data_IF_735478542023
#
_entry.id   IF_735478542023
#
_cell.length_a   1.000
_cell.length_b   1.000
_cell.length_c   1.000
_cell.angle_alpha   90.00
_cell.angle_beta   90.00
_cell.angle_gamma   90.00
#
_symmetry.space_group_name_H-M   'P 1'
#
loop_
_entity.id
_entity.type
_entity.pdbx_description
1 polymer ?
#
# COMPACT_ATOMS: atom_id res chain seq x y z
N UNK A 1 -3.80 25.31 -23.44
CA UNK A 1 -3.73 25.36 -21.89
C UNK A 1 -4.91 25.04 -21.37
N UNK A 2 -5.02 24.01 -20.96
CA UNK A 2 -6.11 24.19 -19.86
C UNK A 2 -6.58 24.93 -18.77
N UNK A 3 -7.87 25.53 -19.17
CA UNK A 3 -8.13 26.49 -17.89
C UNK A 3 -7.16 26.49 -16.51
N UNK A 4 -6.91 27.49 -15.89
CA UNK A 4 -6.68 27.19 -14.36
C UNK A 4 -7.99 27.43 -13.98
N UNK A 5 -7.58 25.79 -12.79
CA UNK A 5 -8.85 25.56 -12.05
C UNK A 5 -8.59 26.24 -10.62
N UNK A 6 -10.08 26.34 -9.78
CA UNK A 6 -9.85 27.60 -8.61
C UNK A 6 -10.65 26.21 -7.73
N UNK A 7 -10.18 25.95 -5.97
CA UNK A 7 -11.13 25.23 -5.59
C UNK A 7 -10.81 25.59 -3.72
N UNK A 8 -11.91 25.65 -3.43
CA UNK A 8 -11.39 26.25 -1.55
C UNK A 8 -12.60 25.50 -0.78
N UNK A 9 -12.29 25.03 0.30
CA UNK A 9 -12.96 24.30 1.54
C UNK A 9 -12.09 24.17 2.51
N UNK A 10 -12.18 23.21 3.37
CA UNK A 10 -11.40 22.52 4.50
C UNK A 10 -10.21 21.55 4.27
N UNK A 11 -9.29 21.80 4.47
CA UNK A 11 -8.09 20.95 4.57
C UNK A 11 -8.00 19.97 5.41
N UNK A 12 -7.80 18.45 5.02
CA UNK A 12 -7.73 17.64 6.44
C UNK A 12 -6.13 17.74 6.29
N UNK A 13 -5.59 17.36 7.40
CA UNK A 13 -6.26 16.76 8.94
C UNK A 13 -6.77 17.49 9.85
N UNK A 14 -6.28 19.07 9.79
CA UNK A 14 -6.87 20.22 10.78
C UNK A 14 -8.29 21.18 10.90
N UNK A 15 -8.77 20.47 9.42
CA UNK A 15 -9.96 20.94 9.07
C UNK A 15 -10.00 22.84 8.75
N UNK A 16 -8.86 23.32 8.45
CA UNK A 16 -8.52 24.52 8.29
C UNK A 16 -9.13 25.05 6.91
N UNK A 17 -9.73 26.18 7.28
CA UNK A 17 -9.97 26.49 5.60
C UNK A 17 -9.01 26.85 4.40
N UNK A 18 -8.43 26.50 3.43
CA UNK A 18 -7.66 26.53 2.30
C UNK A 18 -8.34 27.14 1.17
N UNK A 19 -7.43 27.85 0.16
CA UNK A 19 -7.77 28.09 -1.25
C UNK A 19 -6.75 28.04 -2.11
N UNK A 20 -7.08 27.45 -3.24
CA UNK A 20 -6.10 27.23 -4.08
C UNK A 20 -6.47 26.80 -5.19
N UNK A 21 -5.43 27.48 -6.24
CA UNK A 21 -5.42 27.38 -7.53
C UNK A 21 -4.43 26.19 -8.38
N UNK A 22 -4.66 25.90 -9.42
CA UNK A 22 -4.38 24.92 -10.37
C UNK A 22 -4.30 25.67 -11.34
N UNK A 23 -2.42 25.33 -11.68
CA UNK A 23 -1.93 26.06 -12.94
C UNK A 23 -0.98 25.18 -13.43
N UNK A 24 -0.90 24.71 -14.69
CA UNK A 24 -0.71 23.76 -15.65
C UNK A 24 0.03 22.28 -14.66
N UNK A 25 -1.03 21.60 -14.36
CA UNK A 25 -1.55 20.59 -12.87
C UNK A 25 -0.75 20.49 -11.51
N UNK A 26 -0.34 21.94 -11.67
CA UNK A 26 0.35 22.29 -9.77
C UNK A 26 -0.77 22.99 -9.25
N UNK A 27 -0.44 22.95 -7.30
CA UNK A 27 -0.93 24.04 -6.94
C UNK A 27 -0.09 24.78 -6.44
N UNK A 28 -0.88 26.22 -6.42
CA UNK A 28 -0.62 27.51 -6.25
C UNK A 28 -1.57 28.11 -5.23
N UNK A 29 -0.86 28.91 -4.01
CA UNK A 29 -1.60 29.52 -3.20
C UNK A 29 -1.86 31.05 -3.62
N UNK A 30 -1.52 31.52 -4.92
CA UNK A 30 -1.51 32.76 -5.47
C UNK A 30 -2.92 32.65 -6.30
N UNK A 31 -3.92 33.45 -6.09
CA UNK A 31 -4.73 33.74 -7.15
C UNK A 31 -4.51 33.85 -8.22
N UNK A 32 -5.25 33.20 -9.01
CA UNK A 32 -5.02 33.18 -10.63
C UNK A 32 -6.65 33.81 -11.42
N UNK A 33 -6.41 34.75 -12.02
CA UNK A 33 -7.60 35.32 -13.06
C UNK A 33 -8.09 34.72 -13.66
N UNK A 34 -9.57 34.41 -13.63
CA UNK A 34 -10.78 33.48 -15.02
C UNK A 34 -10.25 32.11 -14.53
N UNK A 35 -9.60 31.83 -13.23
CA UNK A 35 -9.33 30.13 -13.10
C UNK A 35 -11.01 29.42 -12.64
N UNK A 36 -11.68 28.40 -13.16
CA UNK A 36 -12.46 27.51 -13.12
C UNK A 36 -12.79 27.35 -12.04
N UNK A 37 -13.69 27.73 -11.19
CA UNK A 37 -13.85 26.83 -9.85
C UNK A 37 -15.08 25.53 -9.92
N UNK A 38 -14.31 24.55 -9.24
CA UNK A 38 -14.59 23.33 -9.73
C UNK A 38 -15.32 22.81 -8.24
N UNK A 39 -14.66 22.82 -7.14
CA UNK A 39 -15.58 23.11 -5.79
C UNK A 39 -15.19 24.45 -4.52
N UNK A 40 -16.55 24.42 -4.09
CA UNK A 40 -16.60 25.43 -3.06
C UNK A 40 -16.91 26.86 -3.75
N UNK A 41 -17.93 26.80 -4.95
CA UNK A 41 -18.43 27.85 -5.57
C UNK A 41 -19.23 28.79 -4.33
N UNK A 42 -20.53 27.72 -3.82
CA UNK A 42 -21.22 28.58 -3.14
C UNK A 42 -21.09 28.07 -1.44
N UNK A 43 -19.88 27.47 -0.84
CA UNK A 43 -20.11 26.65 0.30
C UNK A 43 -18.47 26.48 0.43
N UNK A 44 -17.64 27.07 1.29
CA UNK A 44 -16.59 26.70 1.79
C UNK A 44 -16.73 25.40 3.06
N UNK A 45 -17.77 24.80 2.98
CA UNK A 45 -17.77 24.21 4.04
C UNK A 45 -17.72 22.48 3.59
N UNK A 46 -17.26 22.45 2.26
CA UNK A 46 -16.60 20.69 1.55
C UNK A 46 -15.11 20.73 2.19
N UNK A 47 -14.58 19.19 2.10
CA UNK A 47 -13.27 18.75 2.59
C UNK A 47 -12.42 18.49 1.34
N UNK A 48 -10.98 19.14 1.55
CA UNK A 48 -10.34 18.58 0.48
C UNK A 48 -9.28 17.93 1.56
N UNK A 49 -8.08 17.12 0.77
CA UNK A 49 -7.54 16.45 1.10
C UNK A 49 -6.54 16.05 -0.27
N UNK A 50 -5.20 15.66 -0.11
CA UNK A 50 -4.44 14.88 -1.18
C UNK A 50 -4.85 13.29 -1.27
N UNK A 51 -4.98 13.24 -2.61
CA UNK A 51 -5.31 11.71 -2.78
C UNK A 51 -4.89 10.57 -2.44
N UNK A 52 -5.43 10.03 -1.97
CA UNK A 52 -5.78 9.04 -1.36
C UNK A 52 -4.15 8.14 -1.78
N UNK A 53 -3.75 6.86 -0.72
CA UNK A 53 -2.37 6.15 -0.85
C UNK A 53 -3.10 4.51 -0.86
N UNK A 54 -2.69 3.58 -1.48
CA UNK A 54 -3.03 2.18 -1.29
C UNK A 54 -1.44 2.20 -1.19
N UNK A 55 -0.60 1.44 -0.19
CA UNK A 55 0.01 1.36 0.14
C UNK A 55 0.14 -0.09 -0.07
N UNK A 56 -0.08 -1.31 -0.08
CA UNK A 56 -0.06 -2.36 -1.11
C UNK A 56 -1.02 -2.98 -1.84
N UNK A 57 -0.80 -2.57 -3.24
CA UNK A 57 -1.70 -2.97 -3.94
C UNK A 57 -0.78 -3.78 -5.27
N UNK A 58 -1.34 -4.61 -5.88
CA UNK A 58 -1.07 -5.08 -7.23
C UNK A 58 -1.20 -4.95 -8.99
N UNK A 59 -1.05 -4.07 -9.47
CA UNK A 59 -1.58 -3.26 -10.60
C UNK A 59 -1.38 -4.33 -11.99
N UNK A 60 -1.67 -4.51 -12.51
CA UNK A 60 -1.49 -5.60 -13.64
C UNK A 60 -1.15 -7.54 -13.23
N UNK A 61 -2.04 -7.37 -11.73
CA UNK A 61 -2.06 -9.02 -11.48
C UNK A 61 -3.77 -9.50 -11.42
N UNK A 62 -3.76 -10.69 -11.48
CA UNK A 62 -4.95 -11.19 -11.74
C UNK A 62 -5.04 -12.83 -10.99
N UNK A 63 -5.88 -13.43 -10.86
CA UNK A 63 -5.88 -14.89 -9.95
C UNK A 63 -4.45 -15.48 -10.31
N UNK A 64 -4.45 -15.92 -11.80
CA UNK A 64 -3.45 -16.54 -12.30
C UNK A 64 -2.13 -15.71 -12.68
N UNK A 65 -1.87 -14.65 -12.23
CA UNK A 65 -0.67 -14.09 -12.23
C UNK A 65 -0.94 -12.80 -13.22
N UNK A 66 0.03 -12.60 -14.72
CA UNK A 66 0.09 -11.42 -15.43
C UNK A 66 -1.73 -11.78 -15.96
N UNK A 67 -2.00 -10.30 -16.10
CA UNK A 67 -3.16 -9.60 -17.06
C UNK A 67 -2.87 -9.11 -18.10
N UNK A 68 -3.75 -9.01 -19.08
CA UNK A 68 -4.02 -8.06 -20.15
C UNK A 68 -3.59 -6.56 -20.04
N UNK A 69 -2.82 -5.50 -20.50
CA UNK A 69 -2.47 -4.40 -20.50
C UNK A 69 -3.76 -3.62 -20.32
N UNK A 70 -4.75 -3.62 -21.21
CA UNK A 70 -6.34 -2.97 -21.07
C UNK A 70 -6.83 -3.72 -19.91
N UNK A 71 -6.60 -4.65 -19.13
CA UNK A 71 -7.08 -4.97 -17.66
C UNK A 71 -6.28 -4.33 -16.43
N UNK A 72 -5.31 -4.03 -16.57
CA UNK A 72 -3.82 -3.26 -15.67
C UNK A 72 -4.46 -1.81 -15.86
N UNK A 73 -5.30 -1.64 -16.99
CA UNK A 73 -5.26 -0.37 -16.61
C UNK A 73 -6.73 0.11 -16.18
N UNK A 74 -7.31 -0.73 -16.82
CA UNK A 74 -9.18 -0.94 -16.02
C UNK A 74 -8.98 -0.77 -14.25
N UNK A 75 -7.85 -1.18 -14.07
CA UNK A 75 -7.59 -1.66 -12.29
C UNK A 75 -7.21 -0.58 -11.68
N UNK A 76 -6.12 0.25 -12.75
CA UNK A 76 -5.55 1.76 -12.51
C UNK A 76 -6.80 2.85 -12.28
N UNK A 77 -7.72 2.94 -13.35
CA UNK A 77 -8.70 3.54 -13.36
C UNK A 77 -9.60 3.40 -12.17
N UNK A 78 -9.94 2.25 -11.89
CA UNK A 78 -10.87 2.01 -10.77
C UNK A 78 -9.94 2.68 -9.23
N UNK A 79 -9.10 2.10 -8.96
CA UNK A 79 -8.13 3.09 -7.65
C UNK A 79 -8.45 4.39 -7.92
N UNK A 80 -8.25 5.39 -9.26
CA UNK A 80 -8.54 6.55 -9.27
C UNK A 80 -9.92 7.00 -9.09
N UNK A 81 -10.86 6.14 -9.56
CA UNK A 81 -11.87 6.40 -9.33
C UNK A 81 -12.66 6.88 -7.57
N UNK A 82 -11.67 5.50 -6.97
CA UNK A 82 -12.21 5.92 -5.70
C UNK A 82 -11.12 6.94 -4.41
N UNK A 83 -10.42 7.71 -5.80
CA UNK A 83 -9.25 8.86 -4.60
C UNK A 83 -8.22 8.32 -4.89
N UNK A 84 -7.69 7.19 -4.88
CA UNK A 84 -6.43 6.65 -4.99
C UNK A 84 -5.39 6.79 -5.57
N UNK A 85 -4.91 7.87 -5.46
CA UNK A 85 -3.79 8.70 -6.44
C UNK A 85 -2.45 8.28 -6.30
N UNK A 86 -2.05 7.82 -5.39
CA UNK A 86 -0.39 6.88 -5.41
C UNK A 86 -0.80 5.93 -5.33
N UNK A 87 -0.04 4.83 -5.46
CA UNK A 87 -0.43 3.45 -5.54
C UNK A 87 1.43 3.05 -5.22
N UNK A 88 1.21 1.98 -4.05
CA UNK A 88 2.78 1.37 -3.64
C UNK A 88 2.52 0.12 -4.46
N UNK A 89 2.84 -0.39 -5.79
CA UNK A 89 2.64 -1.85 -6.18
C UNK A 89 3.59 -2.49 -5.13
N UNK A 90 3.15 -3.67 -4.82
CA UNK A 90 4.19 -4.47 -3.79
C UNK A 90 4.46 -5.42 -4.42
N UNK A 91 4.58 -5.27 -5.77
CA UNK A 91 4.88 -6.48 -6.99
C UNK A 91 4.04 -7.00 -8.09
N UNK A 92 4.52 -6.90 -9.09
CA UNK A 92 3.51 -7.38 -10.36
C UNK A 92 4.73 -7.91 -11.12
N UNK A 93 4.04 -8.64 -11.65
CA UNK A 93 4.99 -9.82 -12.62
C UNK A 93 5.01 -8.96 -14.08
N UNK A 94 3.79 -8.25 -14.02
CA UNK A 94 3.80 -6.65 -15.22
C UNK A 94 4.42 -5.70 -15.06
N UNK A 95 4.51 -5.11 -16.10
CA UNK A 95 5.69 -3.69 -16.37
C UNK A 95 4.39 -2.84 -16.63
N UNK A 96 4.19 -1.97 -15.17
CA UNK A 96 3.27 -0.91 -15.70
C UNK A 96 4.27 0.59 -15.74
N UNK A 97 5.26 0.83 -16.17
CA UNK A 97 5.76 1.92 -16.20
C UNK A 97 5.60 2.33 -17.44
N UNK A 98 4.77 2.39 -18.45
CA UNK A 98 4.20 2.69 -19.54
C UNK A 98 2.78 3.77 -19.28
N UNK A 99 2.81 3.53 -17.77
CA UNK A 99 1.28 3.95 -16.97
C UNK A 99 1.97 5.47 -16.63
N UNK A 100 2.91 5.73 -16.87
CA UNK A 100 3.69 7.04 -16.24
C UNK A 100 3.16 8.25 -17.25
N UNK A 101 3.22 7.92 -18.23
CA UNK A 101 3.16 8.39 -19.86
C UNK A 101 1.08 9.04 -19.70
N UNK A 102 0.89 7.97 -19.00
CA UNK A 102 -0.67 8.50 -18.97
C UNK A 102 -1.17 9.31 -17.79
N UNK A 103 -1.36 10.62 -18.28
CA UNK A 103 -1.84 11.55 -17.40
C UNK A 103 -2.88 11.35 -16.46
N UNK A 104 -3.92 10.58 -16.79
CA UNK A 104 -5.12 9.99 -16.29
C UNK A 104 -5.00 9.09 -15.38
N UNK A 105 -4.21 8.16 -15.07
CA UNK A 105 -4.00 7.10 -13.95
C UNK A 105 -3.17 7.58 -13.10
N UNK A 106 -3.32 6.94 -11.78
CA UNK A 106 -2.50 6.78 -10.55
C UNK A 106 -1.10 6.80 -10.69
N UNK A 107 -0.46 7.72 -9.48
CA UNK A 107 0.96 7.66 -9.78
C UNK A 107 1.50 6.05 -9.02
N UNK A 108 2.10 4.86 -9.44
CA UNK A 108 2.87 3.75 -9.35
C UNK A 108 4.16 4.65 -8.28
N UNK A 109 4.30 3.21 -7.32
CA UNK A 109 5.59 3.43 -6.81
C UNK A 109 6.22 1.55 -7.04
N UNK A 110 6.84 1.37 -7.78
CA UNK A 110 7.03 -0.27 -7.81
C UNK A 110 7.90 -0.73 -7.26
N UNK A 111 7.68 -1.91 -7.03
CA UNK A 111 8.47 -2.65 -5.99
C UNK A 111 9.12 -3.77 -6.76
N UNK A 112 9.11 -3.51 -8.07
CA UNK A 112 9.18 -4.94 -9.24
C UNK A 112 8.14 -6.11 -9.12
N UNK A 113 9.00 -7.35 -8.91
CA UNK A 113 8.82 -8.86 -8.97
C UNK A 113 9.05 -9.52 -7.52
N UNK A 114 8.04 -10.45 -7.24
CA UNK A 114 8.22 -10.58 -5.96
C UNK A 114 9.53 -11.70 -6.41
N UNK A 115 10.38 -11.84 -5.10
CA UNK A 115 11.05 -12.69 -4.94
C UNK A 115 11.23 -13.86 -4.51
N UNK A 116 11.00 -15.42 -4.87
CA UNK A 116 10.64 -16.51 -3.78
C UNK A 116 11.52 -17.56 -4.37
N UNK A 117 11.04 -18.63 -3.40
CA UNK A 117 11.54 -19.92 -3.77
C UNK A 117 11.07 -20.98 -4.94
N UNK A 118 11.25 -21.53 -5.37
CA UNK A 118 10.70 -22.26 -6.26
C UNK A 118 8.81 -22.96 -5.25
N UNK A 119 8.00 -22.76 -6.12
CA UNK A 119 6.79 -23.06 -5.45
C UNK A 119 6.72 -23.40 -3.79
N UNK A 120 7.32 -22.41 -3.07
CA UNK A 120 7.22 -21.42 -2.36
C UNK A 120 6.45 -19.66 -2.79
N UNK A 121 5.67 -19.59 -3.56
CA UNK A 121 4.08 -18.60 -3.65
C UNK A 121 3.40 -19.10 -4.75
N UNK A 122 2.70 -18.20 -4.78
CA UNK A 122 1.49 -18.01 -5.87
C UNK A 122 2.55 -17.96 -7.10
N UNK A 123 1.81 -19.25 -8.01
CA UNK A 123 2.39 -20.02 -9.48
C UNK A 123 2.23 -18.53 -10.16
N UNK A 124 3.02 -18.16 -11.15
CA UNK A 124 3.38 -16.73 -11.57
C UNK A 124 3.62 -15.67 -11.72
N UNK A 125 3.62 -15.23 -10.13
CA UNK A 125 3.67 -13.96 -9.40
C UNK A 125 5.05 -13.65 -9.21
N UNK A 126 5.91 -14.73 -8.71
CA UNK A 126 7.40 -14.47 -8.30
C UNK A 126 8.75 -14.82 -9.61
N UNK A 127 9.66 -13.98 -9.23
CA UNK A 127 11.43 -15.00 -9.89
C UNK A 127 11.25 -16.00 -8.70
N UNK A 128 11.29 -17.22 -9.04
CA UNK A 128 11.90 -18.22 -8.63
C UNK A 128 13.49 -18.69 -8.58
N UNK A 129 14.01 -18.25 -7.23
CA UNK A 129 15.29 -18.73 -7.44
C UNK A 129 15.78 -20.17 -6.24
N UNK A 130 16.41 -20.34 -7.17
CA UNK A 130 16.85 -22.51 -7.12
C UNK A 130 17.88 -22.14 -5.59
N UNK A 131 18.75 -21.31 -5.42
CA UNK A 131 20.02 -21.00 -4.36
C UNK A 131 19.11 -19.78 -3.51
N UNK A 132 19.38 -20.34 -2.39
CA UNK A 132 19.28 -18.73 -1.49
C UNK A 132 19.77 -18.08 -1.76
N UNK A 133 20.88 -18.12 -2.17
CA UNK A 133 22.28 -16.77 -1.76
C UNK A 133 22.16 -16.42 -3.37
N UNK A 134 21.29 -16.32 -4.53
CA UNK A 134 21.21 -15.56 -5.83
C UNK A 134 20.16 -14.53 -5.03
N UNK A 135 19.77 -14.38 -3.87
CA UNK A 135 18.83 -13.16 -3.59
C UNK A 135 19.33 -11.82 -3.17
N UNK A 136 20.63 -11.87 -2.99
CA UNK A 136 21.34 -10.81 -2.83
C UNK A 136 21.16 -9.65 -4.26
N UNK A 137 21.87 -10.82 -4.82
CA UNK A 137 21.46 -10.13 -6.66
C UNK A 137 20.49 -10.15 -6.86
N UNK A 138 19.33 -10.72 -6.95
CA UNK A 138 17.98 -10.49 -7.41
C UNK A 138 17.81 -9.46 -7.24
N UNK A 139 17.95 -9.09 -5.82
CA UNK A 139 17.66 -7.73 -4.48
C UNK A 139 18.01 -6.44 -5.86
N UNK A 140 19.06 -6.47 -5.76
CA UNK A 140 20.00 -5.69 -6.56
C UNK A 140 20.03 -5.10 -7.69
N UNK A 141 19.05 -6.17 -8.82
CA UNK A 141 18.47 -6.10 -10.06
C UNK A 141 16.80 -5.55 -9.41
N UNK A 142 16.38 -5.87 -8.98
CA UNK A 142 15.13 -5.41 -8.72
C UNK A 142 15.03 -3.85 -8.11
N UNK A 143 16.17 -3.70 -7.15
CA UNK A 143 16.18 -2.26 -6.78
C UNK A 143 16.48 -0.87 -7.93
N UNK A 144 17.42 -1.63 -8.66
CA UNK A 144 17.65 -0.97 -9.80
C UNK A 144 16.57 -0.82 -10.96
N UNK A 145 15.36 -1.87 -11.00
CA UNK A 145 14.37 -2.22 -11.94
C UNK A 145 13.23 -1.15 -11.21
N UNK A 146 13.13 -1.00 -10.06
CA UNK A 146 11.94 -0.84 -9.64
C UNK A 146 11.99 1.19 -9.23
N UNK A 147 11.35 1.54 -8.45
CA UNK A 147 10.85 2.84 -8.09
C UNK A 147 11.22 3.12 -6.67
N UNK A 148 12.46 2.97 -6.12
CA UNK A 148 13.02 2.36 -5.17
C UNK A 148 12.47 1.67 -3.49
N UNK A 149 12.06 0.55 -3.96
CA UNK A 149 11.46 -0.78 -3.42
C UNK A 149 11.50 -2.16 -4.28
N UNK A 150 11.71 -2.80 -3.35
CA UNK A 150 11.68 -4.28 -3.32
C UNK A 150 11.15 -4.94 -2.50
N UNK A 151 10.33 -6.16 -3.47
CA UNK A 151 9.10 -7.16 -2.36
C UNK A 151 9.90 -8.31 -2.86
N UNK A 152 9.77 -9.12 -1.09
CA UNK A 152 10.24 -10.24 -0.97
C UNK A 152 8.98 -11.19 -0.77
N UNK A 153 9.03 -12.49 -0.72
CA UNK A 153 8.56 -13.51 0.23
C UNK A 153 9.18 -14.18 1.18
N UNK A 154 8.90 -13.37 2.79
CA UNK A 154 8.98 -14.01 3.80
C UNK A 154 9.03 -15.19 3.90
N UNK A 155 7.79 -15.82 4.07
CA UNK A 155 7.51 -17.36 4.42
C UNK A 155 5.94 -17.57 3.33
N UNK A 156 6.27 -18.80 3.23
CA UNK A 156 4.96 -19.49 2.45
C UNK A 156 4.73 -20.96 2.99
N UNK A 157 3.59 -21.60 2.78
CA UNK A 157 3.64 -22.74 2.71
C UNK A 157 4.74 -23.88 2.76
N UNK A 158 5.55 -24.49 3.44
CA UNK A 158 6.29 -25.51 3.66
C UNK A 158 5.63 -26.84 3.07
N UNK A 159 5.67 -27.65 2.14
CA UNK A 159 4.62 -28.50 1.53
C UNK A 159 5.24 -29.89 2.46
N UNK A 160 6.68 -30.05 2.67
CA UNK A 160 6.95 -30.77 3.73
C UNK A 160 6.82 -30.89 5.00
N UNK A 161 6.94 -29.58 5.46
CA UNK A 161 6.95 -29.35 6.82
C UNK A 161 5.52 -29.72 7.40
N UNK A 162 4.05 -29.06 6.11
CA UNK A 162 2.74 -29.04 5.88
C UNK A 162 2.37 -27.62 6.89
N UNK A 163 3.50 -26.92 6.96
CA UNK A 163 2.64 -25.43 7.62
C UNK A 163 3.50 -24.86 6.93
N UNK A 164 3.07 -23.19 7.18
CA UNK A 164 4.09 -21.78 6.75
C UNK A 164 5.71 -22.09 7.51
N UNK A 165 6.28 -21.74 6.55
CA UNK A 165 8.26 -21.56 7.26
C UNK A 165 8.96 -20.55 6.19
N UNK A 166 9.81 -19.39 7.11
CA UNK A 166 10.39 -19.00 5.87
C UNK A 166 11.00 -19.29 4.98
N UNK A 167 11.30 -18.52 4.26
CA UNK A 167 11.82 -18.92 2.81
C UNK A 167 13.02 -18.74 2.44
N UNK A 168 14.08 -17.92 3.32
CA UNK A 168 15.29 -17.86 3.78
C UNK A 168 15.99 -17.81 4.86
N UNK A 169 16.99 -18.20 4.91
CA UNK A 169 18.08 -17.84 6.02
C UNK A 169 18.28 -16.55 6.34
N UNK A 170 18.78 -16.16 7.95
CA UNK A 170 18.59 -15.14 8.51
C UNK A 170 19.84 -14.44 7.76
N UNK A 171 20.90 -15.31 7.57
CA UNK A 171 22.32 -14.86 6.93
C UNK A 171 22.17 -13.37 5.40
N UNK A 172 21.05 -14.82 4.62
CA UNK A 172 20.76 -14.55 3.50
C UNK A 172 20.07 -13.40 3.36
N UNK A 173 18.65 -12.94 4.41
CA UNK A 173 18.00 -12.25 4.37
C UNK A 173 19.02 -10.61 4.80
N UNK A 174 20.17 -10.75 5.49
CA UNK A 174 20.75 -9.80 5.88
C UNK A 174 21.50 -8.91 4.64
N UNK A 175 22.14 -10.00 3.91
CA UNK A 175 22.85 -9.38 3.13
C UNK A 175 21.88 -8.96 1.76
N UNK A 176 20.60 -9.87 1.41
CA UNK A 176 19.88 -8.96 0.41
C UNK A 176 19.17 -7.71 0.68
N UNK A 177 19.11 -7.51 2.31
CA UNK A 177 18.43 -5.78 2.62
C UNK A 177 19.56 -5.07 2.51
N UNK A 178 20.79 -5.32 2.99
CA UNK A 178 22.04 -4.59 2.85
C UNK A 178 22.26 -4.19 1.26
N UNK A 179 22.30 -5.10 0.29
CA UNK A 179 22.47 -5.01 -1.45
C UNK A 179 20.94 -4.15 -1.48
N UNK A 180 20.14 -3.93 -1.01
CA UNK A 180 18.66 -3.26 -1.45
C UNK A 180 18.93 -1.92 -0.95
N UNK A 181 19.35 -1.62 0.19
CA UNK A 181 19.77 -0.24 0.59
C UNK A 181 20.94 0.55 0.19
N UNK A 182 22.27 -0.22 -0.37
CA UNK A 182 22.99 0.25 -1.07
C UNK A 182 22.87 0.65 -2.52
N UNK A 183 22.03 -0.33 -2.90
CA UNK A 183 21.42 0.41 -4.32
C UNK A 183 20.05 1.42 -4.01
N UNK A 184 19.96 1.73 -2.89
CA UNK A 184 18.87 3.07 -2.45
C UNK A 184 17.49 2.71 -2.41
N UNK A 185 16.80 1.63 -2.17
CA UNK A 185 15.94 1.10 -2.19
C UNK A 185 15.79 0.32 -0.89
N UNK A 186 14.30 0.55 -0.65
CA UNK A 186 13.72 -0.05 0.61
C UNK A 186 13.25 -1.35 0.53
N UNK A 187 12.81 -2.09 1.34
CA UNK A 187 12.69 -3.78 1.35
C UNK A 187 11.20 -3.84 2.31
N UNK A 188 10.57 -4.66 1.42
CA UNK A 188 9.29 -5.11 1.82
C UNK A 188 8.97 -6.55 2.19
N UNK A 189 8.42 -7.26 2.81
CA UNK A 189 8.13 -8.94 2.63
C UNK A 189 6.44 -9.30 3.13
N UNK A 190 5.81 -10.05 2.45
CA UNK A 190 5.28 -10.50 2.29
C UNK A 190 5.46 -11.79 3.88
N UNK A 191 4.68 -11.36 4.66
CA UNK A 191 4.99 -12.46 6.29
C UNK A 191 3.58 -12.94 6.99
N UNK A 192 3.35 -14.12 6.79
CA UNK A 192 2.00 -14.59 7.78
C UNK A 192 2.74 -14.88 9.24
N UNK A 193 4.00 -15.42 9.04
CA UNK A 193 4.00 -16.65 10.24
C UNK A 193 4.70 -15.83 10.66
N UNK A 194 5.14 -16.35 12.36
CA UNK A 194 6.00 -15.64 13.82
C UNK A 194 7.72 -16.02 13.06
N UNK A 195 7.81 -17.18 12.48
CA UNK A 195 9.27 -17.69 12.58
C UNK A 195 9.96 -16.56 11.55
N UNK A 196 9.51 -15.88 10.30
CA UNK A 196 10.05 -14.96 9.96
C UNK A 196 10.64 -13.62 10.07
N UNK A 197 9.75 -13.39 11.19
CA UNK A 197 9.66 -11.82 11.21
C UNK A 197 10.88 -11.27 11.96
N UNK A 198 11.30 -12.38 13.24
CA UNK A 198 12.55 -11.44 13.88
C UNK A 198 14.06 -11.76 12.90
N UNK A 199 14.08 -12.88 12.06
CA UNK A 199 15.04 -12.15 11.28
C UNK A 199 15.55 -11.04 10.44
N UNK A 200 14.09 -11.34 9.28
CA UNK A 200 14.02 -9.59 8.71
C UNK A 200 13.60 -8.81 9.16
N UNK A 201 13.48 -8.42 10.61
CA UNK A 201 13.18 -6.93 11.38
C UNK A 201 14.67 -6.98 12.19
N UNK A 202 15.50 -7.92 12.14
CA UNK A 202 17.14 -7.46 12.77
C UNK A 202 17.98 -7.37 11.36
N UNK A 203 17.65 -7.84 10.33
CA UNK A 203 18.33 -7.76 9.10
C UNK A 203 18.13 -6.10 8.69
N UNK A 204 16.84 -5.08 9.34
CA UNK A 204 16.77 -3.63 9.22
C UNK A 204 15.77 -3.71 7.67
N UNK A 205 14.76 -4.30 7.48
CA UNK A 205 13.71 -4.62 6.63
C UNK A 205 12.82 -3.35 6.65
N UNK A 206 12.65 -2.70 5.80
CA UNK A 206 11.84 -1.17 5.72
C UNK A 206 10.29 -0.86 6.27
N UNK A 207 9.55 -2.30 5.65
CA UNK A 207 8.23 -2.67 6.09
C UNK A 207 8.24 -4.42 5.73
N UNK A 208 7.22 -4.56 6.65
CA UNK A 208 6.20 -5.65 6.97
C UNK A 208 4.66 -5.95 6.34
N UNK A 209 4.28 -6.90 5.55
CA UNK A 209 3.41 -6.91 5.07
C UNK A 209 2.40 -7.93 5.49
N UNK A 210 0.94 -7.55 5.78
CA UNK A 210 0.43 -8.82 6.80
C UNK A 210 0.49 -8.84 7.75
N UNK A 211 2.06 -8.66 8.73
CA UNK A 211 2.50 -9.12 9.21
C UNK A 211 0.95 -9.89 10.80
N UNK A 212 0.61 -11.16 10.50
CA UNK A 212 -0.47 -11.87 11.08
C UNK A 212 0.16 -12.69 12.22
N UNK A 213 1.64 -13.11 12.14
CA UNK A 213 2.53 -13.46 12.99
C UNK A 213 3.19 -12.83 13.95
N UNK A 214 2.77 -11.18 14.13
CA UNK A 214 3.16 -10.58 15.53
C UNK A 214 3.43 -11.02 16.55
N UNK A 215 4.52 -10.87 17.50
CA UNK A 215 4.46 -11.39 18.49
C UNK A 215 5.07 -10.30 19.62
N UNK A 216 4.73 -9.62 20.98
CA UNK A 216 5.03 -8.55 21.81
C UNK A 216 6.30 -8.67 21.57
N UNK A 217 7.13 -9.58 21.43
CA UNK A 217 9.02 -9.26 21.10
C UNK A 217 9.34 -9.15 19.83
N UNK A 218 8.19 -9.04 18.43
CA UNK A 218 8.73 -8.71 16.95
C UNK A 218 7.91 -7.65 17.57
N UNK A 219 6.96 -6.95 17.93
CA UNK A 219 6.62 -5.29 18.27
C UNK A 219 7.37 -4.55 19.07
N UNK A 220 8.53 -4.98 19.66
CA UNK A 220 9.54 -4.18 20.26
C UNK A 220 10.35 -4.45 19.24
N UNK A 221 10.98 -5.37 18.48
CA UNK A 221 11.72 -5.43 17.30
C UNK A 221 11.09 -4.07 16.51
N UNK A 222 10.13 -4.47 16.20
CA UNK A 222 9.96 -3.25 15.25
C UNK A 222 9.93 -1.53 15.24
N UNK A 223 9.40 -1.79 16.71
CA UNK A 223 9.96 -0.10 17.43
C UNK A 223 11.31 0.16 17.32
N UNK A 224 12.14 -0.58 17.85
CA UNK A 224 13.35 -0.90 18.06
C UNK A 224 14.00 -0.08 15.90
N UNK A 225 13.69 -1.20 15.52
CA UNK A 225 14.50 -0.11 14.19
C UNK A 225 13.58 0.14 12.97
N UNK A 226 12.51 0.44 13.36
CA UNK A 226 11.67 1.38 12.89
C UNK A 226 10.77 0.66 11.96
N UNK A 227 10.63 -0.56 11.94
CA UNK A 227 10.15 -1.18 10.62
C UNK A 227 8.50 -0.88 10.62
N UNK A 228 7.69 -0.21 9.40
CA UNK A 228 6.32 -0.36 9.04
C UNK A 228 5.70 -1.43 8.74
N UNK A 229 4.67 -1.38 9.67
CA UNK A 229 3.48 -2.06 9.01
C UNK A 229 2.67 -1.82 8.07
N UNK A 230 2.33 -3.06 6.93
CA UNK A 230 1.07 -2.09 5.95
C UNK A 230 0.15 -3.84 6.36
N UNK A 231 -0.66 -4.08 7.23
CA UNK A 231 -1.78 -4.72 7.59
C UNK A 231 -2.68 -5.18 6.66
N UNK A 232 -3.30 -4.91 5.58
CA UNK A 232 -4.15 -5.27 4.56
C UNK A 232 -5.53 -6.32 5.21
N UNK A 233 -5.82 -5.62 6.24
CA UNK A 233 -7.04 -6.54 7.11
C UNK A 233 -7.93 -7.14 6.04
N UNK A 234 -8.35 -6.37 5.27
CA UNK A 234 -9.36 -6.60 4.52
C UNK A 234 -8.79 -8.23 4.01
N UNK A 235 -7.59 -8.49 3.26
CA UNK A 235 -6.70 -9.89 2.84
C UNK A 235 -7.40 -10.55 3.71
N UNK A 236 -6.73 -10.29 4.69
CA UNK A 236 -6.79 -11.47 6.11
C UNK A 236 -7.94 -11.99 6.10
N UNK A 237 -9.22 -11.29 5.84
CA UNK A 237 -10.48 -11.90 5.88
C UNK A 237 -10.43 -13.06 5.09
N UNK A 238 -9.52 -13.48 3.63
CA UNK A 238 -9.68 -14.67 3.20
C UNK A 238 -8.97 -15.57 3.90
N UNK A 239 -8.18 -15.13 5.28
CA UNK A 239 -8.02 -16.58 5.98
C UNK A 239 -8.66 -17.87 6.28
N UNK A 240 -9.85 -17.63 6.17
CA UNK A 240 -10.60 -18.59 6.66
C UNK A 240 -10.95 -19.67 5.33
N UNK A 241 -11.34 -18.89 4.11
CA UNK A 241 -11.41 -19.84 2.71
C UNK A 241 -9.78 -20.49 2.76
N UNK A 242 -9.08 -19.82 2.85
CA UNK A 242 -7.18 -20.43 2.25
C UNK A 242 -7.36 -21.39 3.33
N UNK A 243 -7.58 -21.50 4.45
CA UNK A 243 -7.54 -22.59 5.69
C UNK A 243 -8.24 -23.94 5.36
N UNK A 244 -9.69 -23.21 4.56
CA UNK A 244 -10.65 -24.71 4.64
C UNK A 244 -10.08 -25.23 2.81
N UNK A 245 -9.58 -24.20 2.27
CA UNK A 245 -9.00 -25.28 1.06
C UNK A 245 -8.13 -25.98 1.02
N UNK A 246 -7.33 -25.63 1.84
CA UNK A 246 -5.70 -26.53 2.53
C UNK A 246 -6.16 -28.03 3.14
N UNK A 247 -7.04 -28.73 2.91
CA UNK A 247 -7.74 -29.78 3.53
C UNK A 247 -6.21 -30.91 3.64
N UNK A 248 -5.19 -30.66 3.08
CA UNK A 248 -4.03 -32.13 3.13
C UNK A 248 -2.95 -31.53 4.28
N UNK A 249 -3.04 -30.57 4.58
CA UNK A 249 -2.30 -30.09 5.69
C UNK A 249 -3.13 -29.26 6.69
N UNK A 250 -3.21 -30.34 7.42
CA UNK A 250 -3.95 -29.90 8.50
C UNK A 250 -3.30 -28.73 9.30
N UNK A 251 -2.15 -29.02 10.27
CA UNK A 251 -1.21 -28.14 11.01
C UNK A 251 -1.26 -26.75 9.95
N UNK A 252 -1.23 -26.19 8.78
CA UNK A 252 -0.96 -25.05 8.06
C UNK A 252 -2.49 -24.41 8.28
N UNK A 253 -3.91 -25.64 8.38
CA UNK A 253 -5.13 -25.03 8.41
C UNK A 253 -5.32 -24.38 9.88
N UNK A 254 -4.53 -25.12 10.60
CA UNK A 254 -5.34 -24.92 12.59
C UNK A 254 -4.10 -23.74 12.56
N UNK A 255 -2.78 -23.28 12.37
CA UNK A 255 -2.24 -22.43 11.88
C UNK A 255 -3.00 -21.28 11.14
N UNK A 256 -3.10 -21.14 10.29
CA UNK A 256 -3.88 -20.16 9.25
C UNK A 256 -4.81 -19.07 10.58
N UNK A 257 -5.92 -20.25 10.96
CA UNK A 257 -7.30 -19.87 11.64
C UNK A 257 -6.84 -19.63 13.11
N UNK A 258 -5.79 -19.96 13.76
CA UNK A 258 -4.95 -19.15 14.74
C UNK A 258 -4.69 -17.40 14.33
N UNK A 259 -3.45 -17.58 13.47
CA UNK A 259 -3.33 -16.01 13.05
C UNK A 259 -4.67 -15.17 12.58
N UNK A 260 -5.67 -15.49 11.95
CA UNK A 260 -6.97 -14.87 12.07
C UNK A 260 -7.15 -14.52 12.93
N UNK A 261 -7.58 -15.29 14.22
CA UNK A 261 -7.99 -14.92 15.08
C UNK A 261 -7.23 -14.05 16.16
N UNK A 262 -5.95 -13.70 15.89
CA UNK A 262 -5.23 -13.27 16.44
C UNK A 262 -4.40 -11.56 16.04
N UNK A 263 -4.62 -11.63 14.46
CA UNK A 263 -4.29 -10.66 14.19
C UNK A 263 -4.68 -9.21 14.50
N UNK A 264 -6.17 -8.99 14.84
CA UNK A 264 -6.75 -7.53 14.91
C UNK A 264 -6.32 -7.29 16.03
N UNK A 265 -5.84 -8.07 17.29
CA UNK A 265 -5.50 -7.92 18.65
C UNK A 265 -3.78 -7.56 18.63
N UNK A 266 -3.30 -8.52 17.78
CA UNK A 266 -1.87 -7.95 17.61
C UNK A 266 -1.40 -6.80 16.78
N UNK A 267 -1.68 -6.43 15.41
CA UNK A 267 -1.66 -5.46 15.11
C UNK A 267 -1.92 -4.22 15.93
N UNK A 268 -3.60 -4.30 16.88
CA UNK A 268 -3.74 -3.05 17.72
C UNK A 268 -2.47 -2.79 18.91
N UNK A 269 -1.76 -3.77 19.45
CA UNK A 269 -1.00 -3.85 20.47
C UNK A 269 0.08 -2.85 19.68
N UNK A 270 0.34 -3.52 18.28
CA UNK A 270 1.56 -2.72 17.68
C UNK A 270 1.82 -1.39 17.72
N UNK A 271 0.12 -0.97 17.02
CA UNK A 271 -0.02 0.60 17.28
C UNK A 271 -0.08 1.14 18.41
N UNK A 272 -0.44 0.14 19.28
CA UNK A 272 -0.30 1.08 20.71
C UNK A 272 1.14 1.31 21.02
N UNK A 273 2.00 0.48 20.81
CA UNK A 273 3.48 0.45 20.81
C UNK A 273 4.13 1.13 20.24
N UNK A 274 3.81 1.92 19.26
CA UNK A 274 3.87 2.95 18.16
C UNK A 274 4.75 2.29 16.45
N UNK A 275 4.07 1.07 16.66
CA UNK A 275 4.72 1.54 14.88
C UNK A 275 3.99 1.80 14.15
N UNK A 276 4.93 1.83 13.15
CA UNK A 276 4.12 3.31 12.33
C UNK A 276 3.22 2.22 11.24
N UNK A 277 1.64 2.22 10.88
CA UNK A 277 0.91 1.74 10.16
C UNK A 277 0.26 2.33 8.88
N UNK A 278 0.27 1.62 8.06
CA UNK A 278 -0.53 2.23 6.56
C UNK A 278 -1.35 1.26 5.79
N UNK A 279 -2.09 2.37 5.23
CA UNK A 279 -3.13 1.38 4.85
C UNK A 279 -2.85 1.05 3.24
N UNK A 280 -3.25 -0.45 3.43
CA UNK A 280 -2.70 -1.01 2.10
C UNK A 280 -3.80 -1.95 1.60
N UNK A 281 -4.61 -2.65 0.88
CA UNK A 281 -5.62 -3.33 0.10
C UNK A 281 -5.07 -4.81 -0.12
N UNK A 282 -4.18 -5.02 -0.79
CA UNK A 282 -3.34 -5.86 -1.23
C UNK A 282 -4.39 -6.66 -2.57
N UNK A 283 -4.74 -5.47 -3.29
CA UNK A 283 -5.97 -5.73 -4.37
C UNK A 283 -5.27 -6.16 -5.43
N UNK A 284 -5.62 -6.81 -6.13
CA UNK A 284 -5.10 -7.46 -7.66
C UNK A 284 -4.86 -9.25 -7.74
N UNK A 285 -4.75 -9.66 -6.45
CA UNK A 285 -5.57 -11.14 -6.70
C UNK A 285 -7.03 -11.59 -6.19
N UNK A 286 -7.01 -11.89 -5.15
CA UNK A 286 -8.38 -12.33 -4.17
C UNK A 286 -8.99 -10.86 -4.17
N UNK A 287 -8.45 -9.94 -3.70
CA UNK A 287 -9.07 -8.58 -3.21
C UNK A 287 -9.26 -7.76 -4.50
N UNK A 288 -10.46 -7.21 -4.92
CA UNK A 288 -10.77 -6.22 -5.79
C UNK A 288 -10.09 -5.34 -5.63
N UNK A 289 -9.61 -4.08 -6.60
CA UNK A 289 -9.31 -2.76 -6.60
C UNK A 289 -10.04 -1.60 -6.11
N UNK A 290 -9.86 -0.86 -5.52
CA UNK A 290 -11.17 0.00 -5.50
C UNK A 290 -11.23 0.06 -3.63
N UNK A 291 -10.86 -0.55 -3.13
CA UNK A 291 -11.10 -1.24 -1.87
C UNK A 291 -10.73 -0.35 -0.39
N UNK A 292 -9.42 0.44 -0.89
CA UNK A 292 -8.63 1.27 -0.04
C UNK A 292 -9.58 1.91 1.46
N UNK A 293 -11.28 2.07 1.04
CA UNK A 293 -11.76 2.92 1.89
C UNK A 293 -12.19 1.95 2.88
N UNK A 294 -12.24 0.36 2.31
CA UNK A 294 -12.72 -0.57 3.13
C UNK A 294 -11.44 -1.11 4.22
N UNK A 295 -10.23 -0.97 3.56
CA UNK A 295 -8.92 -0.76 4.42
C UNK A 295 -9.17 0.23 5.40
N UNK A 296 -9.08 1.28 5.52
CA UNK A 296 -9.56 2.11 6.06
C UNK A 296 -10.34 2.09 7.49
N UNK A 297 -11.56 1.66 7.12
CA UNK A 297 -12.73 1.19 8.23
C UNK A 297 -12.30 0.12 9.08
N UNK A 298 -11.54 -0.91 8.42
CA UNK A 298 -10.23 -2.42 9.06
C UNK A 298 -9.84 -1.63 10.02
N UNK A 299 -8.96 -0.43 9.92
CA UNK A 299 -8.12 0.51 10.82
C UNK A 299 -8.90 0.57 12.19
N UNK A 300 -9.77 1.62 12.00
CA UNK A 300 -10.81 1.73 12.63
C UNK A 300 -11.42 1.22 13.61
N UNK A 301 -11.45 -0.80 13.09
CA UNK A 301 -12.04 -1.28 13.99
C UNK A 301 -10.90 -2.39 14.95
N UNK A 302 -9.57 -1.99 14.62
CA UNK A 302 -8.24 -2.65 15.56
C UNK A 302 -8.04 -1.00 16.53
N UNK A 303 -9.13 -0.08 16.54
CA UNK A 303 -8.81 1.26 17.89
C UNK A 303 -8.18 2.16 16.78
N UNK A 304 -7.85 2.55 15.77
CA UNK A 304 -7.29 4.15 15.11
C UNK A 304 -8.68 4.68 15.22
N UNK A 305 -8.04 6.46 15.64
CA UNK A 305 -9.12 7.20 15.40
C UNK A 305 -9.59 7.29 13.93
N UNK A 306 -10.75 8.08 13.38
CA UNK A 306 -11.33 8.39 11.80
C UNK A 306 -10.10 8.99 11.72
N UNK A 307 -9.38 10.26 12.34
CA UNK A 307 -8.58 10.88 11.77
C UNK A 307 -7.19 10.11 11.13
N UNK A 308 -6.52 9.17 12.29
CA UNK A 308 -5.31 8.57 12.06
C UNK A 308 -5.69 7.09 11.31
N UNK A 309 -6.66 6.41 10.97
CA UNK A 309 -6.83 5.66 10.02
C UNK A 309 -6.76 6.39 8.13
N UNK A 310 -7.49 7.64 8.26
CA UNK A 310 -7.81 8.51 6.73
C UNK A 310 -5.92 8.91 7.02
N UNK A 311 -5.48 9.38 7.78
CA UNK A 311 -3.97 9.27 7.49
C UNK A 311 -3.28 8.33 7.24
N UNK A 312 -3.33 7.35 7.76
CA UNK A 312 -2.17 5.64 7.33
C UNK A 312 -2.77 5.65 5.49
N UNK A 313 -4.06 6.32 5.02
CA UNK A 313 -4.43 6.38 3.82
C UNK A 313 -4.28 7.06 3.08
N UNK A 314 -3.49 8.42 3.61
CA UNK A 314 -3.66 9.63 3.00
C UNK A 314 -2.31 10.54 2.94
N UNK A 315 -1.99 11.57 4.42
CA UNK A 315 -0.86 12.82 4.55
C UNK A 315 0.27 11.74 5.41
N UNK A 316 0.35 10.80 6.14
CA UNK A 316 0.86 9.60 6.79
C UNK A 316 1.83 8.75 5.97
N UNK A 317 1.19 8.44 4.61
CA UNK A 317 1.16 7.54 3.55
C UNK A 317 2.14 8.28 3.06
N UNK A 318 1.93 9.48 2.56
CA UNK A 318 2.78 10.50 1.50
C UNK A 318 3.97 10.49 2.41
N UNK A 319 3.88 10.86 3.48
CA UNK A 319 5.38 11.33 4.11
C UNK A 319 6.43 10.00 4.15
N UNK A 320 5.69 9.17 4.41
CA UNK A 320 6.37 7.89 4.67
C UNK A 320 6.99 7.58 3.55
N UNK A 321 6.16 7.59 1.81
CA UNK A 321 6.26 7.47 0.80
C UNK A 321 7.09 8.59 0.31
N UNK A 322 7.77 9.76 0.59
CA UNK A 322 8.55 10.91 0.76
C UNK A 322 7.46 11.30 -0.84
N UNK A 323 6.49 11.91 -0.69
CA UNK A 323 5.80 12.41 -1.55
C UNK A 323 5.05 13.18 -1.09
N UNK A 324 4.80 14.57 -2.08
CA UNK A 324 4.24 15.82 -1.87
C UNK A 324 2.74 15.06 -1.32
N UNK A 325 2.14 16.34 -0.61
CA UNK A 325 0.80 16.65 0.01
C UNK A 325 0.44 17.66 -1.01
N UNK A 326 -0.70 18.39 0.08
CA UNK A 326 -1.37 19.95 -0.37
C UNK A 326 -0.49 21.34 -0.23
N UNK A 327 0.38 21.30 -0.60
CA UNK A 327 1.20 22.09 -1.00
C UNK A 327 1.48 23.20 -1.95
N UNK A 328 2.29 24.21 -1.74
CA UNK A 328 2.35 24.92 -3.12
C UNK A 328 3.64 24.54 -4.20
N UNK A 329 2.81 24.15 -5.24
CA UNK A 329 3.95 23.70 -6.28
C UNK A 329 4.05 22.25 -6.45
N UNK A 330 3.42 21.69 -5.13
CA UNK A 330 2.96 19.90 -5.69
C UNK A 330 2.04 19.93 -6.79
N UNK A 331 2.08 18.53 -7.36
CA UNK A 331 1.20 18.12 -7.88
C UNK A 331 -0.29 18.20 -7.88
N UNK A 332 -1.44 18.37 -8.67
CA UNK A 332 -2.74 18.59 -8.25
C UNK A 332 -3.26 17.47 -8.23
N UNK A 333 -2.78 16.83 -7.08
CA UNK A 333 -3.11 15.55 -6.68
C UNK A 333 -3.94 15.31 -5.41
N UNK A 334 -5.49 15.75 -6.23
CA UNK A 334 -6.52 15.90 -4.65
C UNK A 334 -7.80 15.68 -4.73
N UNK A 335 -8.19 15.60 -3.47
CA UNK A 335 -9.75 15.23 -3.35
C UNK A 335 -10.62 15.87 -3.12
N UNK A 336 -12.26 16.70 -3.32
CA UNK A 336 -13.12 17.21 -2.85
C UNK A 336 -14.34 16.09 -1.80
N UNK A 337 -14.61 16.66 -1.20
CA UNK A 337 -15.89 16.28 -0.28
C UNK A 337 -16.99 16.65 -0.22
N UNK A 338 -18.13 17.10 -0.59
CA UNK A 338 -19.39 17.55 0.52
C UNK A 338 -19.35 16.98 1.97
N UNK A 339 -19.56 15.71 2.15
CA UNK A 339 -19.42 15.69 3.65
C UNK A 339 -18.04 14.86 4.17
N UNK A 340 -17.68 14.66 5.48
CA UNK A 340 -16.57 14.56 5.83
C UNK A 340 -16.28 13.27 5.54
N UNK A 341 -15.36 12.96 4.93
CA UNK A 341 -14.77 11.29 4.23
C UNK A 341 -14.16 10.89 5.74
N UNK A 342 -14.00 11.22 7.02
CA UNK A 342 -13.46 10.63 8.16
C UNK A 342 -15.10 9.92 8.78
N UNK A 343 -16.29 9.95 8.23
CA UNK A 343 -17.86 10.12 8.46
C UNK A 343 -18.09 7.84 8.52
N UNK A 344 -16.93 7.48 7.53
CA UNK A 344 -17.65 6.48 6.88
C UNK A 344 -16.75 5.92 5.52
N UNK A 345 -16.52 4.27 5.17
CA UNK A 345 -16.09 4.37 3.94
C UNK A 345 -17.28 4.36 2.51
N UNK A 346 -18.02 4.67 2.78
CA UNK A 346 -19.72 5.29 1.65
C UNK A 346 -18.98 6.14 1.06
N UNK A 347 -18.29 7.64 2.36
CA UNK A 347 -18.04 8.61 2.24
C UNK A 347 -16.75 8.84 1.18
N UNK A 348 -15.85 8.01 1.90
CA UNK A 348 -14.40 8.18 1.58
C UNK A 348 -14.02 7.56 -0.15
N UNK A 349 -15.08 6.43 -0.48
CA UNK A 349 -14.84 5.72 -1.67
C UNK A 349 -15.73 6.84 -2.41
N UNK A 350 -16.02 7.82 -2.09
CA UNK A 350 -17.38 8.22 -3.19
C UNK A 350 -17.19 10.08 -3.45
N UNK A 351 -15.75 10.31 -3.47
CA UNK A 351 -15.16 11.90 -3.79
C UNK A 351 -16.06 12.53 -4.50
N UNK A 352 -16.86 13.80 -4.50
CA UNK A 352 -17.23 14.73 -5.13
C UNK A 352 -16.88 15.22 -6.01
N UNK A 353 -15.31 15.39 -6.16
CA UNK A 353 -14.65 15.37 -7.12
C UNK A 353 -13.30 14.60 -6.89
N UNK A 354 -12.14 13.85 -8.44
CA UNK A 354 -11.18 13.48 -7.89
C UNK A 354 -10.57 14.59 -9.38
N UNK A 355 -9.37 15.40 -8.89
CA UNK A 355 -7.99 16.01 -9.42
C UNK A 355 -7.09 15.30 -9.47
N UNK A 356 -6.78 15.04 -10.48
CA UNK A 356 -4.94 14.46 -10.85
C UNK A 356 -4.54 14.81 -11.98
N UNK A 357 -3.38 15.30 -11.49
CA UNK A 357 -2.63 16.49 -12.61
C UNK A 357 -3.10 17.72 -13.21
N UNK A 358 -4.45 18.05 -12.24
CA UNK A 358 -5.04 19.20 -12.58
C UNK A 358 -6.23 18.58 -13.58
N UNK A 359 -6.68 17.35 -14.18
CA UNK A 359 -7.13 17.07 -14.54
C UNK A 359 -8.49 16.53 -13.66
N UNK A 360 -9.98 17.14 -13.94
CA UNK A 360 -10.95 16.84 -12.94
C UNK A 360 -12.06 15.68 -13.86
N UNK A 361 -12.15 14.44 -12.53
CA UNK A 361 -12.94 13.62 -12.61
C UNK A 361 -13.78 13.50 -12.27
#
# INVERSE_FOLDING_TARGET
MPPALHVRGRALPDGEPVEWWVVDGRLSAEPVAHAETVFGADSSDGWILPGLVDAHCHVGLGEEGEIPREDAIAQAETERGVGALLLRDAGSPTDTREFDDHADLPRIIRAGRHLARPKRYQRGFAIELEDEWQLPDAVARQARWGDGWVKLVGDWIDRDRGDLAPLWSDDVVEAAIDAAHANGARVTAHVFSEDALPGLIKAGIDCIEHGTGLTDDTVDLMVEYGTALVPTLINIENFPGIAAAAEKYPRYQQHMRALYRSCGPRIAAAREAGVPIYAGSDAGSTVAHGRIADEVEALKGIGMTPTEALGAACWDAREWLRRPGLEHGASADFLCYADDPRSGPEVLANPTRVVLRGAVF
#
